data_IF_873278518266
#
_entry.id   IF_873278518266
#
_cell.length_a   1.000
_cell.length_b   1.000
_cell.length_c   1.000
_cell.angle_alpha   90.00
_cell.angle_beta   90.00
_cell.angle_gamma   90.00
#
_symmetry.space_group_name_H-M   'P 1'
#
loop_
_entity.id
_entity.type
_entity.pdbx_description
1 polymer ?
#
# COMPACT_ATOMS: atom_id res chain seq x y z
N UNK A 1 29.55 30.01 -39.98
CA UNK A 1 28.92 30.14 -39.14
C UNK A 1 27.98 28.68 -38.60
N UNK A 2 28.20 27.12 -39.26
CA UNK A 2 27.60 26.53 -39.20
C UNK A 2 28.53 25.52 -37.87
N UNK A 3 29.28 25.83 -37.39
CA UNK A 3 30.27 25.00 -36.22
C UNK A 3 30.14 24.90 -35.02
N UNK A 4 29.26 26.48 -34.82
CA UNK A 4 29.31 26.46 -33.02
C UNK A 4 27.85 25.79 -33.18
N UNK A 5 26.57 25.80 -33.69
CA UNK A 5 25.66 24.71 -33.97
C UNK A 5 26.05 23.66 -33.70
N UNK A 6 26.75 22.99 -33.93
CA UNK A 6 26.98 21.28 -34.33
C UNK A 6 27.61 21.05 -32.75
N UNK A 7 28.85 21.77 -32.24
CA UNK A 7 29.23 21.77 -30.61
C UNK A 7 27.92 21.91 -29.47
N UNK A 8 26.95 22.82 -29.67
CA UNK A 8 25.54 22.77 -28.98
C UNK A 8 24.92 21.72 -29.24
N UNK A 9 24.51 21.24 -30.06
CA UNK A 9 23.75 19.71 -30.16
C UNK A 9 24.62 18.61 -29.69
N UNK A 10 26.18 18.76 -29.33
CA UNK A 10 26.80 17.45 -29.60
C UNK A 10 26.61 17.79 -27.83
N UNK A 11 26.22 18.55 -27.09
CA UNK A 11 26.76 19.17 -25.64
C UNK A 11 25.33 18.80 -25.03
N UNK A 12 24.25 19.08 -25.61
CA UNK A 12 22.57 18.94 -25.68
C UNK A 12 22.62 17.48 -25.18
N UNK A 13 23.31 16.33 -26.49
CA UNK A 13 22.96 14.72 -26.42
C UNK A 13 23.86 14.34 -25.44
N UNK A 14 24.46 14.73 -24.76
CA UNK A 14 25.37 14.20 -23.54
C UNK A 14 25.09 14.75 -22.54
N UNK A 15 24.42 15.79 -22.56
CA UNK A 15 23.12 16.03 -21.48
C UNK A 15 22.11 15.19 -21.28
N UNK A 16 21.24 14.75 -22.10
CA UNK A 16 20.73 13.86 -22.04
C UNK A 16 20.55 12.55 -22.32
N UNK A 17 21.93 12.37 -22.31
CA UNK A 17 22.49 11.00 -22.29
C UNK A 17 22.88 10.61 -20.72
N UNK A 18 23.49 11.70 -20.17
CA UNK A 18 23.81 11.59 -18.64
C UNK A 18 22.25 12.00 -17.32
N UNK A 19 21.19 12.51 -18.49
CA UNK A 19 19.87 12.55 -17.42
C UNK A 19 19.45 10.81 -17.72
N UNK A 20 19.59 10.38 -18.31
CA UNK A 20 18.81 8.94 -18.94
C UNK A 20 19.64 7.65 -18.55
N UNK A 21 21.37 7.97 -18.37
CA UNK A 21 22.24 6.86 -17.93
C UNK A 21 22.26 7.44 -15.78
N UNK A 22 21.31 8.02 -15.34
CA UNK A 22 21.69 7.92 -13.94
C UNK A 22 20.41 6.94 -12.98
N UNK A 23 20.79 5.57 -12.62
CA UNK A 23 20.07 4.62 -12.44
C UNK A 23 19.11 5.69 -10.76
N UNK A 24 17.84 6.16 -11.57
CA UNK A 24 16.44 6.65 -10.54
C UNK A 24 16.79 5.46 -9.34
N UNK A 25 17.21 4.46 -9.39
CA UNK A 25 17.26 3.29 -8.02
C UNK A 25 18.17 3.37 -7.37
N UNK A 26 19.04 4.42 -7.25
CA UNK A 26 20.01 4.95 -5.94
C UNK A 26 19.74 5.54 -4.97
N UNK A 27 18.32 6.60 -5.70
CA UNK A 27 18.24 7.62 -4.08
C UNK A 27 16.75 7.13 -3.44
N UNK A 28 16.23 6.11 -3.71
CA UNK A 28 15.47 5.53 -2.69
C UNK A 28 15.60 4.48 -1.84
N UNK A 29 16.75 3.43 -2.15
CA UNK A 29 16.93 2.45 -1.26
C UNK A 29 16.80 2.93 0.37
N UNK A 30 17.62 3.76 0.37
CA UNK A 30 18.10 3.74 1.88
C UNK A 30 16.60 4.25 2.74
N UNK A 31 15.54 4.75 2.04
CA UNK A 31 14.58 5.39 2.58
C UNK A 31 13.92 4.33 2.76
N UNK A 32 13.24 3.42 1.37
CA UNK A 32 12.42 2.32 1.57
C UNK A 32 12.59 1.09 2.94
N UNK A 33 14.22 0.83 3.00
CA UNK A 33 14.59 0.64 4.34
C UNK A 33 13.99 0.86 5.31
N UNK A 34 14.66 2.27 6.16
CA UNK A 34 13.78 2.72 7.59
C UNK A 34 12.11 2.28 7.36
N UNK A 35 11.18 2.59 6.13
CA UNK A 35 10.28 2.32 6.10
C UNK A 35 9.78 0.77 6.78
N UNK A 36 10.10 0.06 5.91
CA UNK A 36 10.59 -1.28 6.35
C UNK A 36 10.35 -1.85 7.70
N UNK A 37 11.43 -1.37 8.34
CA UNK A 37 12.05 -1.66 9.57
C UNK A 37 10.99 -0.97 10.42
N UNK A 38 10.27 0.37 10.49
CA UNK A 38 9.19 1.21 11.23
C UNK A 38 8.18 0.13 10.84
N UNK A 39 7.73 -0.85 9.93
CA UNK A 39 6.72 -1.74 9.36
C UNK A 39 6.74 -3.06 10.39
N UNK A 40 8.31 -3.38 10.46
CA UNK A 40 8.16 -4.96 11.11
C UNK A 40 8.18 -4.44 12.54
N UNK A 41 8.34 -3.44 13.07
CA UNK A 41 7.56 -3.41 14.89
C UNK A 41 6.13 -3.17 15.16
N UNK A 42 5.76 -2.17 14.24
CA UNK A 42 3.91 -2.36 14.08
C UNK A 42 3.71 -3.73 13.50
N UNK A 43 4.42 -3.97 12.90
CA UNK A 43 3.55 -5.85 12.61
C UNK A 43 3.87 -6.82 14.23
N UNK A 44 5.09 -6.48 14.65
CA UNK A 44 5.37 -7.10 15.48
C UNK A 44 4.30 -6.99 16.82
N UNK A 45 3.84 -5.67 16.88
CA UNK A 45 3.06 -5.25 17.76
C UNK A 45 1.26 -5.34 17.54
N UNK A 46 1.48 -6.17 16.10
CA UNK A 46 0.36 -6.49 15.57
C UNK A 46 -0.84 -5.20 14.72
N UNK A 47 0.00 -4.09 15.09
CA UNK A 47 -1.03 -2.69 14.56
C UNK A 47 -0.89 -2.90 12.78
N UNK A 48 -1.47 -3.72 12.36
CA UNK A 48 -1.35 -4.69 10.95
C UNK A 48 -2.04 -2.99 9.81
N UNK A 49 -3.31 -2.32 10.13
CA UNK A 49 -3.08 -1.44 9.55
C UNK A 49 -1.69 0.00 9.41
N UNK A 50 -1.01 -0.26 10.01
CA UNK A 50 -0.06 1.06 10.49
C UNK A 50 1.36 0.30 10.01
N UNK A 51 0.97 -0.78 9.96
CA UNK A 51 2.40 -1.66 8.91
C UNK A 51 2.17 -1.71 7.31
N UNK A 52 0.89 -1.80 7.79
CA UNK A 52 0.79 -2.19 5.95
C UNK A 52 1.05 -0.39 5.36
N UNK A 53 0.34 0.42 5.97
CA UNK A 53 0.79 1.75 5.05
C UNK A 53 2.34 2.02 5.12
N UNK A 54 3.16 1.91 6.60
CA UNK A 54 4.83 2.01 6.26
C UNK A 54 5.29 0.67 4.99
N UNK A 55 4.65 -0.28 5.28
CA UNK A 55 5.29 -1.26 3.61
C UNK A 55 4.65 -0.65 2.47
N UNK A 56 3.62 0.14 1.92
CA UNK A 56 3.28 0.41 1.28
C UNK A 56 4.34 2.15 0.47
N UNK A 57 5.17 2.39 1.31
CA UNK A 57 5.96 3.45 1.80
C UNK A 57 7.46 2.59 1.23
N UNK A 58 7.49 1.32 1.49
CA UNK A 58 8.91 0.85 1.31
C UNK A 58 9.00 0.29 0.32
N UNK A 59 7.71 -0.47 -0.54
CA UNK A 59 7.33 -1.01 -1.55
C UNK A 59 7.62 0.34 -2.60
N UNK A 60 7.27 1.52 -2.39
CA UNK A 60 6.56 2.62 -3.70
C UNK A 60 8.51 2.20 -3.73
N UNK A 61 9.59 2.82 -2.53
CA UNK A 61 10.79 2.90 -2.52
C UNK A 61 11.81 2.05 -3.57
N UNK A 62 11.44 0.09 -3.40
CA UNK A 62 11.55 -0.55 -3.91
C UNK A 62 10.35 -1.50 -4.27
N UNK A 63 9.82 -1.59 -5.42
CA UNK A 63 8.85 -2.25 -5.81
C UNK A 63 9.27 -3.69 -5.92
N UNK A 64 9.79 -4.44 -6.55
CA UNK A 64 11.06 -5.63 -6.73
C UNK A 64 11.26 -6.44 -5.21
N UNK A 65 11.53 -5.44 -4.22
CA UNK A 65 12.00 -5.83 -3.03
C UNK A 65 10.85 -7.65 -2.58
N UNK A 66 11.47 -8.69 -2.36
CA UNK A 66 10.36 -9.49 -2.13
C UNK A 66 10.10 -9.79 -0.51
N UNK A 67 10.73 -9.07 -0.07
CA UNK A 67 10.71 -9.01 1.68
C UNK A 67 9.27 -7.80 2.21
N UNK A 68 9.48 -6.70 0.81
CA UNK A 68 8.46 -5.82 1.08
C UNK A 68 6.95 -6.10 0.79
N UNK A 69 7.25 -7.12 -0.02
CA UNK A 69 6.12 -7.76 -1.08
C UNK A 69 5.47 -8.48 0.03
N UNK A 70 6.22 -9.27 0.52
CA UNK A 70 5.78 -10.64 1.30
C UNK A 70 4.94 -9.62 2.58
N UNK A 71 6.11 -8.72 3.61
CA UNK A 71 5.30 -8.14 4.97
C UNK A 71 4.05 -7.51 4.36
N UNK A 72 3.84 -6.60 3.42
CA UNK A 72 3.19 -5.64 2.77
C UNK A 72 1.64 -7.02 2.72
N UNK A 73 1.68 -8.26 2.04
CA UNK A 73 0.61 -8.79 1.67
C UNK A 73 0.14 -9.40 2.86
N UNK A 74 1.38 -9.84 4.19
CA UNK A 74 0.84 -10.00 4.80
C UNK A 74 0.17 -8.84 6.01
N UNK A 75 0.65 -7.93 6.11
CA UNK A 75 -0.12 -7.00 6.83
C UNK A 75 -1.67 -6.59 6.13
N UNK A 76 -1.83 -6.41 5.19
CA UNK A 76 -2.96 -6.02 4.53
C UNK A 76 -3.72 -7.23 4.44
N UNK A 77 -3.57 -8.10 4.94
CA UNK A 77 -4.24 -9.62 5.22
C UNK A 77 -4.76 -9.68 6.73
N UNK A 78 -4.09 -9.43 7.34
CA UNK A 78 -4.17 -9.18 8.61
C UNK A 78 -5.21 -8.12 9.06
N UNK A 79 -5.49 -7.20 8.43
CA UNK A 79 -5.69 -5.44 8.39
C UNK A 79 -6.98 -6.35 8.44
N UNK A 80 -7.60 -6.37 6.96
CA UNK A 80 -8.70 -7.57 6.41
C UNK A 80 -9.19 -8.10 7.71
N UNK A 81 -8.57 -8.67 8.16
CA UNK A 81 -9.21 -10.11 9.39
C UNK A 81 -9.47 -9.27 10.60
N UNK A 82 -8.83 -8.27 10.96
CA UNK A 82 -8.85 -7.21 11.76
C UNK A 82 -10.40 -6.38 11.71
N UNK A 83 -10.73 -5.67 10.86
CA UNK A 83 -11.97 -5.42 10.31
C UNK A 83 -13.09 -6.28 10.01
N UNK A 84 -12.96 -7.39 9.52
CA UNK A 84 -13.94 -8.34 9.00
C UNK A 84 -14.11 -8.56 10.87
N UNK A 85 -13.69 -8.45 11.70
CA UNK A 85 -13.88 -9.03 12.89
C UNK A 85 -14.56 -7.69 14.22
N UNK A 86 -13.95 -6.56 13.51
CA UNK A 86 -15.13 -5.65 13.85
C UNK A 86 -16.11 -5.47 13.78
N UNK A 87 -16.36 -5.36 12.18
CA UNK A 87 -17.49 -5.23 11.62
C UNK A 87 -18.53 -6.54 12.26
N UNK A 88 -18.16 -7.69 12.61
CA UNK A 88 -19.14 -8.75 13.08
C UNK A 88 -19.29 -8.23 14.80
N UNK A 89 -18.46 -8.14 15.38
CA UNK A 89 -18.56 -7.02 16.81
C UNK A 89 -19.80 -6.05 16.68
N UNK A 90 -20.02 -4.79 15.90
CA UNK A 90 -20.61 -4.09 15.91
C UNK A 90 -22.05 -4.27 14.81
N UNK A 91 -22.04 -5.81 14.00
CA UNK A 91 -23.21 -6.28 13.38
C UNK A 91 -23.69 -6.66 15.25
N UNK A 92 -23.41 -7.55 15.67
CA UNK A 92 -23.80 -8.01 17.23
C UNK A 92 -24.42 -6.55 18.00
N UNK A 93 -23.78 -6.09 18.05
CA UNK A 93 -24.37 -4.97 18.62
C UNK A 93 -25.71 -3.90 17.67
N UNK A 94 -26.21 -4.36 17.13
CA UNK A 94 -26.78 -3.90 16.38
C UNK A 94 -26.50 -2.72 15.74
N UNK A 95 -24.85 -2.26 15.80
CA UNK A 95 -24.44 -0.96 14.77
C UNK A 95 -24.73 -1.32 13.19
N UNK A 96 -25.46 -1.80 12.53
CA UNK A 96 -25.07 -2.12 10.91
C UNK A 96 -23.96 -0.95 10.14
N UNK A 97 -24.61 0.27 10.27
CA UNK A 97 -23.61 1.30 9.57
C UNK A 97 -22.32 1.52 10.16
N UNK A 98 -22.22 1.04 11.30
CA UNK A 98 -20.78 0.73 11.63
C UNK A 98 -19.91 -0.64 11.20
N UNK A 99 -21.03 -1.36 11.36
CA UNK A 99 -20.55 -2.58 10.66
C UNK A 99 -20.54 -2.69 9.38
N UNK A 100 -21.30 -2.50 8.16
CA UNK A 100 -20.79 -2.22 6.95
C UNK A 100 -19.54 -1.05 6.77
N UNK A 101 -19.22 -0.12 7.41
CA UNK A 101 -18.16 1.06 7.46
C UNK A 101 -17.10 -0.33 7.59
N UNK A 102 -16.81 -1.03 8.74
CA UNK A 102 -15.59 -1.80 8.56
C UNK A 102 -15.60 -3.08 8.00
N UNK A 103 -16.86 -3.87 7.42
CA UNK A 103 -16.33 -4.54 6.41
C UNK A 103 -15.91 -4.23 4.56
N UNK A 104 -16.83 -3.13 4.67
CA UNK A 104 -15.98 -1.95 3.63
C UNK A 104 -14.45 -1.59 3.81
N UNK A 105 -13.94 -1.73 4.65
CA UNK A 105 -12.46 -1.34 5.07
C UNK A 105 -11.60 -2.87 5.16
N UNK A 106 -12.29 -3.70 5.78
CA UNK A 106 -11.41 -4.84 4.90
C UNK A 106 -11.60 -5.53 3.57
N UNK A 107 -12.71 -5.01 2.72
CA UNK A 107 -12.38 -5.10 1.44
C UNK A 107 -11.46 -4.50 0.52
N UNK A 108 -11.37 -3.10 1.41
CA UNK A 108 -10.72 -2.10 0.74
C UNK A 108 -8.72 -2.58 0.94
N UNK A 109 -8.60 -3.45 2.14
CA UNK A 109 -6.82 -4.13 2.41
C UNK A 109 -6.80 -5.09 1.87
N UNK A 110 -8.14 -6.49 1.57
CA UNK A 110 -8.18 -7.28 0.48
C UNK A 110 -9.38 -7.40 -0.13
N UNK A 111 -8.74 -6.87 -1.13
CA UNK A 111 -10.02 -6.93 -2.48
C UNK A 111 -10.56 -9.06 -2.99
N UNK A 112 -9.64 -9.91 -2.33
CA UNK A 112 -9.98 -11.28 -2.34
C UNK A 112 -10.85 -11.44 -2.24
N UNK A 113 -11.04 -10.99 -0.33
CA UNK A 113 -12.29 -11.11 0.48
C UNK A 113 -13.32 -11.27 0.44
N UNK A 114 -13.91 -11.83 -0.59
CA UNK A 114 -14.95 -11.67 -1.32
C UNK A 114 -16.71 -11.95 -0.19
N UNK A 115 -16.04 -12.34 1.32
CA UNK A 115 -17.21 -12.88 2.61
C UNK A 115 -17.40 -11.22 2.91
N UNK A 116 -16.32 -10.29 3.19
CA UNK A 116 -16.31 -8.72 3.60
C UNK A 116 -17.87 -7.93 2.47
N UNK A 117 -17.71 -8.34 1.08
CA UNK A 117 -18.96 -8.03 0.16
C UNK A 117 -20.60 -8.57 0.86
N UNK A 118 -20.02 -9.88 0.97
CA UNK A 118 -21.42 -10.74 1.32
C UNK A 118 -22.67 -9.91 2.74
N UNK A 119 -21.47 -9.59 3.86
CA UNK A 119 -21.47 -9.10 5.08
C UNK A 119 -22.03 -7.56 4.55
N UNK A 120 -21.48 -7.00 4.10
CA UNK A 120 -21.68 -5.50 3.84
C UNK A 120 -23.39 -5.58 3.22
N UNK A 121 -23.55 -6.70 2.14
CA UNK A 121 -24.92 -6.51 1.95
C UNK A 121 -25.81 -7.68 3.00
N UNK A 122 -25.62 -7.71 3.64
CA UNK A 122 -26.01 -8.54 5.12
C UNK A 122 -26.53 -7.07 5.98
N UNK A 123 -25.90 -6.25 5.89
CA UNK A 123 -25.69 -5.26 7.08
C UNK A 123 -27.06 -3.98 6.27
N UNK A 124 -27.23 -3.80 5.22
CA UNK A 124 -28.01 -3.14 4.53
C UNK A 124 -29.24 -4.02 4.55
N UNK A 125 -29.32 -5.20 4.00
CA UNK A 125 -30.71 -5.50 4.41
C UNK A 125 -31.00 -5.87 5.95
N UNK A 126 -30.12 -5.75 7.13
CA UNK A 126 -30.31 -5.69 8.39
C UNK A 126 -30.69 -4.17 8.92
N UNK A 127 -30.39 -3.30 8.18
CA UNK A 127 -30.49 -1.95 8.60
C UNK A 127 -32.38 -1.41 7.74
N UNK A 128 -32.42 -2.25 7.08
CA UNK A 128 -34.23 -2.33 6.52
C UNK A 128 -35.29 -2.23 7.35
N UNK A 129 -34.93 -3.50 8.07
CA UNK A 129 -35.91 -3.96 9.22
C UNK A 129 -35.71 -3.59 10.55
#
# INVERSE_FOLDING_TARGET
MKLQNRWHSLVALVMVVCLLALPVSAVGGKKGKDHFDRGMKLENAQQWEKAAQEFTLALAADPHNVDYQLHYRRAVFNASQSFMQQGRSLAEQRDYVGAYNAFRQAFGYDPVNQLAVSEMERMLRLQEV
#
